data_IF_064965493540
#
_entry.id   IF_064965493540
#
_cell.length_a   1.000
_cell.length_b   1.000
_cell.length_c   1.000
_cell.angle_alpha   90.00
_cell.angle_beta   90.00
_cell.angle_gamma   90.00
#
_symmetry.space_group_name_H-M   'P 1'
#
loop_
_entity.id
_entity.type
_entity.pdbx_description
1 polymer ?
#
# COMPACT_ATOMS: atom_id res chain seq x y z
N UNK A 1 -22.28 -9.75 0.26
CA UNK A 1 -21.21 -9.12 0.07
C UNK A 1 -21.13 -7.48 0.09
N UNK A 2 -19.89 -7.24 0.89
CA UNK A 2 -19.28 -6.41 1.17
C UNK A 2 -19.07 -5.30 0.15
N UNK A 3 -20.29 -3.98 0.31
CA UNK A 3 -19.52 -2.99 -0.98
C UNK A 3 -18.01 -2.70 -1.30
N UNK A 4 -17.22 -2.97 -1.94
CA UNK A 4 -16.11 -2.41 -2.34
C UNK A 4 -16.06 -0.91 -2.07
N UNK A 5 -16.09 -0.56 -0.91
CA UNK A 5 -15.14 0.84 -1.01
C UNK A 5 -14.30 1.27 -1.78
N UNK A 6 -14.85 1.93 -2.47
CA UNK A 6 -13.95 2.93 -3.57
C UNK A 6 -12.66 3.69 -2.19
N UNK A 7 -11.05 3.12 -2.93
CA UNK A 7 -10.28 3.30 -2.04
C UNK A 7 -10.05 4.57 -2.36
N UNK A 8 -10.29 5.52 -1.82
CA UNK A 8 -9.91 6.74 -2.44
C UNK A 8 -8.36 7.26 -1.89
N UNK A 9 -7.01 7.15 -2.47
CA UNK A 9 -6.12 7.70 -1.89
C UNK A 9 -5.56 9.30 -2.55
N UNK A 10 -4.71 9.67 -0.93
CA UNK A 10 -4.90 11.24 -0.86
C UNK A 10 -4.23 12.06 -1.90
N UNK A 11 -3.41 11.46 -2.88
CA UNK A 11 -2.64 11.87 -3.56
C UNK A 11 -2.59 10.82 -5.21
N UNK A 12 -3.00 11.73 -6.31
CA UNK A 12 -3.29 10.84 -7.42
C UNK A 12 -1.69 10.93 -7.97
N UNK A 13 -1.52 10.60 -9.78
CA UNK A 13 -0.19 10.57 -10.49
C UNK A 13 -0.18 11.66 -10.93
N UNK A 14 -0.80 12.27 -11.18
CA UNK A 14 -0.46 13.65 -11.70
C UNK A 14 -0.20 15.10 -10.66
N UNK A 15 -0.41 15.16 -9.63
CA UNK A 15 -0.77 15.75 -8.19
C UNK A 15 0.82 15.69 -7.84
N UNK A 16 1.09 14.21 -8.22
CA UNK A 16 2.46 13.64 -7.90
C UNK A 16 3.76 14.26 -8.53
N UNK A 17 3.41 14.81 -9.96
CA UNK A 17 4.12 14.83 -10.46
C UNK A 17 4.20 16.49 -10.74
N UNK A 18 2.90 16.90 -10.54
CA UNK A 18 3.54 18.97 -10.45
C UNK A 18 3.82 18.97 -8.87
N UNK A 19 3.96 18.18 -7.77
CA UNK A 19 5.18 18.29 -6.60
C UNK A 19 6.26 18.26 -6.51
N UNK A 20 6.97 17.03 -7.75
CA UNK A 20 7.81 16.68 -7.67
C UNK A 20 7.79 16.29 -9.19
N UNK A 21 8.67 17.07 -9.71
CA UNK A 21 9.09 17.29 -10.92
C UNK A 21 9.91 16.19 -11.63
N UNK A 22 11.27 15.95 -10.78
CA UNK A 22 12.22 15.33 -10.65
C UNK A 22 11.65 13.60 -10.69
N UNK A 23 10.63 13.34 -10.21
CA UNK A 23 10.12 12.23 -10.24
C UNK A 23 10.02 10.83 -11.26
N UNK A 24 10.65 9.87 -11.23
CA UNK A 24 11.00 8.97 -12.24
C UNK A 24 10.01 8.12 -12.87
N UNK A 25 9.13 8.58 -13.35
CA UNK A 25 8.06 8.22 -14.12
C UNK A 25 7.77 6.54 -14.76
N UNK A 26 9.28 6.56 -15.57
CA UNK A 26 9.63 4.99 -16.30
C UNK A 26 9.34 3.83 -14.99
N UNK A 27 9.80 4.15 -13.86
CA UNK A 27 10.46 3.40 -12.50
C UNK A 27 8.72 2.76 -11.96
N UNK A 28 7.63 3.59 -12.30
CA UNK A 28 6.65 2.98 -12.08
C UNK A 28 5.92 1.86 -12.84
N UNK A 29 6.36 2.37 -14.40
CA UNK A 29 6.00 1.23 -15.07
C UNK A 29 6.33 0.30 -14.91
N UNK A 30 8.01 0.16 -14.96
CA UNK A 30 9.08 -0.98 -14.53
C UNK A 30 8.22 -1.91 -13.17
N UNK A 31 7.64 -1.26 -12.17
CA UNK A 31 7.25 -1.73 -10.95
C UNK A 31 6.24 -2.40 -11.40
N UNK A 32 5.56 -1.81 -11.76
CA UNK A 32 3.64 -2.32 -11.94
C UNK A 32 3.99 -3.32 -13.31
N UNK A 33 4.87 -3.18 -14.04
CA UNK A 33 5.20 -4.72 -15.01
C UNK A 33 5.72 -6.27 -14.24
N UNK A 34 6.25 -5.96 -13.22
CA UNK A 34 7.08 -6.31 -12.20
C UNK A 34 6.39 -6.99 -11.32
N UNK A 35 5.55 -6.12 -10.61
CA UNK A 35 4.43 -6.91 -10.23
C UNK A 35 3.47 -7.62 -10.62
N UNK A 36 2.97 -7.45 -12.03
CA UNK A 36 2.29 -8.22 -12.78
C UNK A 36 2.77 -9.80 -12.70
N UNK A 37 3.75 -10.12 -13.19
CA UNK A 37 4.76 -11.52 -13.27
C UNK A 37 4.64 -12.09 -12.02
N UNK A 38 4.50 -11.18 -10.77
CA UNK A 38 4.54 -12.27 -9.58
C UNK A 38 3.37 -12.61 -9.21
N UNK A 39 3.19 -14.06 -8.94
CA UNK A 39 1.40 -14.55 -8.87
C UNK A 39 0.84 -14.90 -7.79
N UNK A 40 1.71 -14.22 -6.80
CA UNK A 40 1.58 -14.56 -5.09
C UNK A 40 0.90 -12.69 -5.07
N UNK A 41 1.42 -11.84 -5.68
CA UNK A 41 0.92 -10.39 -5.52
C UNK A 41 -0.75 -10.23 -6.32
N UNK A 42 -1.14 -9.48 -5.57
CA UNK A 42 -2.53 -8.84 -5.75
C UNK A 42 -2.43 -7.77 -6.74
N UNK A 43 -3.65 -7.41 -7.59
CA UNK A 43 -3.45 -6.33 -8.63
C UNK A 43 -3.00 -5.10 -7.42
N UNK A 44 -1.57 -4.48 -7.85
CA UNK A 44 -1.27 -3.06 -7.17
C UNK A 44 -2.33 -2.00 -7.98
N UNK A 45 -2.69 -0.94 -7.54
CA UNK A 45 -3.47 0.15 -8.03
C UNK A 45 -2.23 1.33 -8.36
N UNK A 46 -1.92 2.10 -9.37
CA UNK A 46 -0.56 2.73 -9.31
C UNK A 46 -0.55 4.05 -8.34
N UNK A 47 -1.96 4.44 -7.88
CA UNK A 47 -1.54 5.31 -6.86
C UNK A 47 -1.06 4.94 -5.47
N UNK A 48 -0.41 3.39 -4.74
CA UNK A 48 -0.72 2.48 -3.99
C UNK A 48 1.20 2.31 -4.62
N UNK A 49 1.49 1.75 -5.91
CA UNK A 49 2.59 1.46 -6.22
C UNK A 49 3.07 2.89 -5.87
N UNK A 50 2.92 4.19 -6.40
CA UNK A 50 3.60 5.33 -6.01
C UNK A 50 3.89 5.70 -4.46
N UNK A 51 2.93 5.05 -4.10
CA UNK A 51 3.29 5.36 -2.27
C UNK A 51 4.57 4.55 -2.10
N UNK A 52 4.70 3.20 -2.25
CA UNK A 52 5.78 2.30 -2.13
C UNK A 52 7.04 2.89 -2.63
N UNK A 53 7.46 3.68 -3.87
CA UNK A 53 8.11 3.89 -4.67
C UNK A 53 8.76 5.05 -3.96
N UNK A 54 7.50 6.30 -3.49
CA UNK A 54 8.16 7.49 -2.61
C UNK A 54 8.72 7.15 -1.12
N UNK A 55 8.22 6.04 -0.92
CA UNK A 55 8.54 5.43 1.12
C UNK A 55 9.83 4.86 0.97
N UNK A 56 10.43 4.41 -0.66
CA UNK A 56 11.48 3.80 -0.72
C UNK A 56 12.47 4.96 -1.38
N UNK A 57 12.43 6.41 -1.47
CA UNK A 57 13.22 7.07 -2.01
C UNK A 57 13.37 7.04 -3.17
N UNK A 58 12.64 6.20 -4.22
CA UNK A 58 12.81 5.54 -5.30
C UNK A 58 13.61 5.06 -6.10
N UNK A 59 13.99 3.93 -4.98
CA UNK A 59 14.69 2.96 -5.12
C UNK A 59 14.33 1.50 -5.78
N UNK A 60 13.71 1.29 -6.59
CA UNK A 60 13.43 0.08 -7.16
C UNK A 60 13.50 -0.91 -6.39
N UNK A 61 14.79 -1.75 -6.38
CA UNK A 61 14.72 -2.87 -5.74
C UNK A 61 14.74 -2.78 -4.17
N UNK A 62 14.33 -1.44 -3.08
CA UNK A 62 13.76 -1.38 -1.80
C UNK A 62 12.11 -1.38 -2.10
N UNK A 63 11.51 -0.92 -3.13
CA UNK A 63 10.58 -0.66 -3.58
C UNK A 63 9.83 -2.25 -4.07
N UNK A 64 10.30 -2.83 -4.70
CA UNK A 64 10.11 -4.15 -4.73
C UNK A 64 9.73 -5.07 -3.39
N UNK A 65 10.91 -4.80 -2.74
CA UNK A 65 11.15 -5.79 -1.31
C UNK A 65 10.32 -4.96 -0.35
N UNK A 66 9.77 -3.71 -0.29
CA UNK A 66 8.95 -2.73 0.55
C UNK A 66 7.05 -3.64 0.21
N UNK A 67 6.80 -3.93 -1.39
CA UNK A 67 5.67 -4.67 -1.88
C UNK A 67 5.55 -5.83 -1.38
N UNK A 68 6.32 -6.51 -1.67
CA UNK A 68 6.37 -8.09 -1.46
C UNK A 68 6.56 -8.05 0.73
N UNK A 69 7.12 -7.37 0.97
CA UNK A 69 7.04 -7.38 2.41
C UNK A 69 5.63 -6.81 3.04
N UNK A 70 5.47 -6.29 2.59
CA UNK A 70 3.53 -5.60 2.84
C UNK A 70 2.67 -6.55 3.02
N UNK A 71 3.11 -6.79 1.29
CA UNK A 71 1.80 -7.95 1.24
C UNK A 71 1.83 -9.30 1.91
N UNK A 72 2.61 -10.10 2.20
CA UNK A 72 3.35 -11.40 2.84
C UNK A 72 2.73 -11.16 4.85
N UNK A 73 3.45 -9.78 4.64
CA UNK A 73 2.54 -9.52 6.14
C UNK A 73 1.12 -9.45 6.30
N UNK A 74 0.22 -8.83 5.70
CA UNK A 74 -0.90 -8.06 5.40
C UNK A 74 -2.02 -10.07 5.06
N UNK A 75 -1.11 -10.71 4.22
CA UNK A 75 -1.81 -11.93 4.20
C UNK A 75 -1.50 -13.07 5.58
N UNK A 76 -0.74 -12.86 6.25
CA UNK A 76 -0.32 -14.37 6.82
C UNK A 76 -0.58 -13.71 8.28
N UNK A 77 -0.85 -12.51 8.57
CA UNK A 77 -0.98 -12.00 10.08
C UNK A 77 -2.67 -11.35 9.70
N UNK A 78 -3.87 -11.71 9.70
CA UNK A 78 -5.12 -11.61 9.51
C UNK A 78 -6.08 -11.09 10.51
N UNK A 79 -5.16 -11.79 11.85
CA UNK A 79 -5.96 -11.26 12.97
C UNK A 79 -5.69 -10.13 13.84
N UNK A 80 -4.23 -9.39 12.41
CA UNK A 80 -4.45 -7.56 13.11
C UNK A 80 -5.26 -7.20 11.61
N UNK A 81 -5.39 -7.58 10.39
CA UNK A 81 -5.34 -6.53 9.27
C UNK A 81 -6.98 -6.78 8.12
N UNK A 82 -7.32 -8.03 9.56
CA UNK A 82 -8.99 -8.59 8.81
C UNK A 82 -10.17 -8.58 9.51
N UNK A 83 -11.35 -8.35 9.84
CA UNK A 83 -12.40 -8.55 10.37
C UNK A 83 -12.45 -7.20 11.68
N UNK A 84 -11.44 -6.05 11.40
CA UNK A 84 -11.71 -5.00 12.22
C UNK A 84 -12.97 -4.82 12.72
N UNK A 85 -13.35 -5.06 14.16
CA UNK A 85 -14.00 -4.25 14.71
C UNK A 85 -14.26 -3.07 15.65
N UNK A 86 -14.23 -1.82 15.31
CA UNK A 86 -14.01 -0.58 15.85
C UNK A 86 -14.63 -0.85 17.37
N UNK A 87 -16.21 -1.58 17.11
CA UNK A 87 -17.19 -1.21 18.58
C UNK A 87 -16.71 -2.74 19.29
N UNK A 88 -15.79 -3.05 19.06
CA UNK A 88 -15.48 -4.59 20.15
C UNK A 88 -14.88 -3.87 20.92
N UNK A 89 -15.21 -4.43 22.46
CA UNK A 89 -15.16 -3.44 23.87
C UNK A 89 -13.40 -3.65 23.94
N UNK A 90 -12.99 -4.85 23.54
CA UNK A 90 -11.54 -5.25 24.47
C UNK A 90 -10.63 -4.48 23.09
N UNK A 91 -10.85 -3.78 21.94
CA UNK A 91 -10.13 -2.71 21.37
C UNK A 91 -10.38 -1.32 21.72
N UNK A 92 -11.36 -0.54 21.84
CA UNK A 92 -11.91 0.36 22.52
C UNK A 92 -11.03 0.27 24.33
N UNK A 93 -10.77 -0.60 24.48
CA UNK A 93 -10.19 -0.82 25.83
C UNK A 93 -8.47 -0.58 25.73
N UNK A 94 -8.14 -1.13 25.03
CA UNK A 94 -6.75 -0.95 24.51
C UNK A 94 -6.05 -0.03 24.29
N UNK A 95 -7.35 1.00 22.75
CA UNK A 95 -7.17 1.97 22.56
C UNK A 95 -6.60 3.46 23.62
N UNK A 96 -8.29 3.19 24.89
CA UNK A 96 -8.04 3.94 25.85
C UNK A 96 -6.86 4.10 26.89
N UNK A 97 -5.89 2.96 26.75
CA UNK A 97 -4.78 2.39 27.97
C UNK A 97 -3.14 2.73 27.31
N UNK A 98 -3.44 3.39 25.50
CA UNK A 98 -2.07 3.77 25.23
C UNK A 98 -1.75 4.77 25.00
N UNK A 99 -1.00 5.76 26.21
CA UNK A 99 -0.23 6.84 26.41
C UNK A 99 1.07 6.98 25.83
#
# INVERSE_FOLDING_TARGET
MAAKSEMKYPITLEEEYRKNPDFPTSDLKLLKEWARNQPHLPPVPEERMLLFHHSCMYDIEKTKRCVETYYTIRSNTPEFFSNRDLSSKALQAAIANVT
#
